data_IF_780758298411
#
_entry.id   IF_780758298411
#
_cell.length_a   1.000
_cell.length_b   1.000
_cell.length_c   1.000
_cell.angle_alpha   90.00
_cell.angle_beta   90.00
_cell.angle_gamma   90.00
#
_symmetry.space_group_name_H-M   'P 1'
#
loop_
_entity.id
_entity.type
_entity.pdbx_description
1 polymer ?
#
# COMPACT_ATOMS: atom_id res chain seq x y z
N UNK A 1 -30.40 -14.70 -4.21
CA UNK A 1 -29.46 -13.42 -4.96
C UNK A 1 -27.91 -14.07 -4.75
N UNK A 2 -27.27 -14.64 -5.75
CA UNK A 2 -26.10 -15.01 -5.77
C UNK A 2 -25.10 -13.48 -6.32
N UNK A 3 -24.27 -12.42 -5.26
CA UNK A 3 -23.43 -11.20 -5.77
C UNK A 3 -21.99 -12.34 -6.16
N UNK A 4 -21.73 -11.81 -7.05
CA UNK A 4 -20.77 -12.09 -8.18
C UNK A 4 -19.82 -10.59 -7.95
N UNK A 5 -18.66 -11.29 -7.13
CA UNK A 5 -17.63 -10.17 -6.96
C UNK A 5 -16.60 -10.20 -8.38
N UNK A 6 -16.83 -9.35 -9.36
CA UNK A 6 -15.81 -8.91 -10.23
C UNK A 6 -14.82 -8.49 -10.31
N UNK A 7 -14.56 -7.60 -9.15
CA UNK A 7 -13.27 -6.46 -8.95
C UNK A 7 -13.43 -6.71 -7.17
N UNK A 8 -12.13 -6.40 -6.95
CA UNK A 8 -11.88 -5.53 -5.03
C UNK A 8 -10.87 -4.73 -5.30
N UNK A 9 -10.93 -3.94 -4.50
CA UNK A 9 -10.05 -3.05 -3.85
C UNK A 9 -10.04 -3.16 -2.36
N UNK A 10 -8.66 -2.89 -1.85
CA UNK A 10 -8.39 -3.55 -0.33
C UNK A 10 -7.37 -1.95 -0.47
N UNK A 11 -7.88 -1.57 1.02
CA UNK A 11 -7.36 -0.13 1.33
C UNK A 11 -6.23 -0.26 2.11
N UNK A 12 -5.29 0.20 2.56
CA UNK A 12 -3.79 -0.05 3.32
C UNK A 12 -3.16 -1.33 2.76
N UNK A 13 -1.68 -1.09 2.64
CA UNK A 13 -0.89 -2.28 2.14
C UNK A 13 -0.15 -3.16 2.94
N UNK A 14 0.04 -2.91 4.20
CA UNK A 14 0.47 -3.56 5.52
C UNK A 14 0.27 -5.00 5.58
N UNK A 15 1.00 -5.15 6.22
CA UNK A 15 0.84 -6.88 6.58
C UNK A 15 -0.46 -8.12 6.35
N UNK A 16 -1.44 -7.12 6.79
CA UNK A 16 -3.29 -7.48 6.59
C UNK A 16 -3.88 -7.23 5.49
N UNK A 17 -3.05 -5.80 4.93
CA UNK A 17 -3.84 -5.79 3.70
C UNK A 17 -3.12 -6.21 2.07
N UNK A 18 -2.17 -6.54 2.60
CA UNK A 18 -1.43 -7.66 1.88
C UNK A 18 -1.88 -8.65 1.23
N UNK A 19 -2.22 -9.38 2.89
CA UNK A 19 -3.00 -10.41 2.65
C UNK A 19 -4.16 -10.60 2.19
N UNK A 20 -5.16 -9.76 2.67
CA UNK A 20 -6.11 -9.55 2.28
C UNK A 20 -6.35 -10.04 0.72
N UNK A 21 -5.40 -9.01 -0.13
CA UNK A 21 -5.58 -8.68 -1.44
C UNK A 21 -5.04 -10.10 -2.09
N UNK A 22 -3.91 -10.62 -1.34
CA UNK A 22 -3.45 -11.92 -2.28
C UNK A 22 -4.62 -13.12 -1.89
N UNK A 23 -5.43 -13.06 -1.31
CA UNK A 23 -6.32 -13.91 -0.98
C UNK A 23 -7.72 -13.85 -2.37
N UNK A 24 -7.70 -12.60 -2.46
CA UNK A 24 -8.76 -11.98 -3.51
C UNK A 24 -7.55 -12.66 -4.81
N UNK A 25 -6.78 -12.22 -5.40
CA UNK A 25 -5.97 -12.41 -6.21
C UNK A 25 -5.61 -13.79 -6.46
N UNK A 26 -5.32 -14.79 -5.38
CA UNK A 26 -5.23 -16.06 -5.58
C UNK A 26 -6.75 -16.77 -6.34
N UNK A 27 -8.10 -16.10 -6.06
CA UNK A 27 -9.50 -16.45 -6.39
C UNK A 27 -9.45 -16.32 -8.16
N UNK A 28 -8.55 -15.84 -8.83
CA UNK A 28 -7.87 -14.62 -9.89
C UNK A 28 -9.31 -13.26 -9.60
N UNK A 29 -9.28 -12.96 -8.85
CA UNK A 29 -10.43 -11.53 -8.63
C UNK A 29 -9.33 -10.62 -8.94
N UNK A 30 -9.22 -9.58 -9.78
CA UNK A 30 -8.68 -8.31 -9.79
C UNK A 30 -8.83 -7.32 -8.81
N UNK A 31 -7.73 -7.34 -8.13
CA UNK A 31 -7.49 -6.71 -7.06
C UNK A 31 -6.51 -5.70 -6.77
N UNK A 32 -7.67 -4.31 -6.30
CA UNK A 32 -6.43 -3.31 -6.09
C UNK A 32 -6.03 -2.91 -5.20
N UNK A 33 -4.46 -2.72 -4.51
CA UNK A 33 -4.33 -2.22 -3.34
C UNK A 33 -3.74 -0.97 -3.35
N UNK A 34 -4.34 -0.28 -2.47
CA UNK A 34 -4.45 1.11 -2.44
C UNK A 34 -3.53 1.21 -0.98
N UNK A 35 -2.87 2.50 -1.00
CA UNK A 35 -1.90 2.90 0.49
C UNK A 35 -1.75 4.22 -0.14
N UNK A 36 -1.20 5.21 0.95
CA UNK A 36 -0.92 6.43 1.42
C UNK A 36 0.53 6.68 1.29
N UNK A 37 0.61 7.64 0.65
CA UNK A 37 2.55 7.88 0.60
C UNK A 37 2.30 9.04 1.68
N UNK A 38 3.60 9.46 2.14
CA UNK A 38 4.10 10.60 3.03
C UNK A 38 3.85 11.70 2.25
N UNK A 39 3.30 12.79 2.77
CA UNK A 39 3.20 14.47 2.21
C UNK A 39 4.19 15.24 2.45
N UNK A 40 4.96 14.71 3.68
CA UNK A 40 6.51 15.35 4.07
C UNK A 40 7.53 14.66 4.35
N UNK A 41 8.69 15.22 4.30
CA UNK A 41 9.83 14.80 4.41
C UNK A 41 10.15 15.18 5.97
N UNK A 42 10.99 14.29 6.47
CA UNK A 42 11.37 14.13 7.92
C UNK A 42 12.57 14.92 7.86
N UNK A 43 12.85 15.42 9.08
CA UNK A 43 14.33 16.46 9.34
C UNK A 43 15.31 15.32 8.94
N UNK A 44 15.14 14.29 8.99
CA UNK A 44 16.43 13.47 8.34
C UNK A 44 16.75 13.36 7.22
N UNK A 45 15.68 12.89 6.45
CA UNK A 45 15.38 12.29 5.26
C UNK A 45 15.83 13.78 4.62
N UNK A 46 15.26 14.91 5.13
CA UNK A 46 15.93 16.02 4.28
C UNK A 46 17.56 16.40 4.28
N UNK A 47 18.02 16.07 5.49
CA UNK A 47 19.43 16.41 6.21
C UNK A 47 20.34 15.16 5.40
N UNK A 48 19.94 13.94 4.67
CA UNK A 48 20.01 12.72 3.48
C UNK A 48 19.96 13.13 1.86
N UNK A 49 19.17 14.33 1.69
CA UNK A 49 18.80 15.11 0.82
C UNK A 49 17.95 14.03 0.03
N UNK A 50 16.98 13.26 0.46
CA UNK A 50 16.20 12.52 0.03
C UNK A 50 15.17 13.45 -0.72
N UNK A 51 13.99 12.95 -1.28
CA UNK A 51 12.83 13.91 -1.68
C UNK A 51 11.58 12.76 -1.83
N UNK A 52 10.18 13.11 -2.07
CA UNK A 52 8.57 12.58 -1.82
C UNK A 52 8.87 11.43 -2.74
N UNK A 53 9.84 11.11 -3.76
CA UNK A 53 9.84 10.25 -4.99
C UNK A 53 10.71 8.82 -4.45
N UNK A 54 11.76 9.26 -3.50
CA UNK A 54 12.50 7.80 -3.12
C UNK A 54 11.51 6.86 -2.46
N UNK A 55 11.98 5.93 -3.05
CA UNK A 55 11.35 4.53 -2.48
C UNK A 55 11.41 4.48 -1.09
N UNK A 56 12.56 4.61 -0.39
CA UNK A 56 12.70 4.68 1.29
C UNK A 56 11.62 5.26 1.70
N UNK A 57 11.45 6.65 1.17
CA UNK A 57 10.30 7.73 2.12
C UNK A 57 8.93 7.30 1.33
N UNK A 58 8.75 6.66 0.46
CA UNK A 58 7.27 6.47 0.23
C UNK A 58 6.74 5.08 0.57
N UNK A 59 7.91 4.51 0.85
CA UNK A 59 7.70 3.23 1.73
C UNK A 59 7.34 2.99 3.54
N UNK A 60 7.94 4.23 3.84
CA UNK A 60 8.14 3.98 5.56
C UNK A 60 7.20 4.14 6.38
N UNK A 61 5.49 4.51 6.12
CA UNK A 61 4.86 4.24 6.47
C UNK A 61 4.06 2.84 6.99
N UNK A 62 4.63 2.15 6.23
CA UNK A 62 4.16 0.57 6.25
C UNK A 62 5.43 0.12 6.77
N UNK A 63 7.00 0.45 6.62
CA UNK A 63 7.57 -0.57 7.22
C UNK A 63 8.16 0.09 8.58
N UNK A 64 7.74 1.22 9.21
CA UNK A 64 7.63 1.78 10.71
C UNK A 64 6.69 0.53 11.57
N UNK A 65 5.28 0.06 10.81
CA UNK A 65 4.41 -0.55 11.40
C UNK A 65 4.71 -2.38 11.84
#
# INVERSE_FOLDING_TARGET
MKYHIRKAAVIGSGTMGGGIAALFAGLGIPTLLLDIVPFKLTAAEEAEGKTLEDTSVRNRIIEAG
#
